data_IF_424508709585
#
_entry.id   IF_424508709585
#
_cell.length_a   1.000
_cell.length_b   1.000
_cell.length_c   1.000
_cell.angle_alpha   90.00
_cell.angle_beta   90.00
_cell.angle_gamma   90.00
#
_symmetry.space_group_name_H-M   'P 1'
#
loop_
_entity.id
_entity.type
_entity.pdbx_description
1 polymer ?
#
# COMPACT_ATOMS: atom_id res chain seq x y z
N UNK A 1 -17.22 5.65 -75.81
CA UNK A 1 -17.32 5.02 -77.71
C UNK A 1 -18.65 5.02 -77.84
N UNK A 2 -19.47 5.40 -79.27
CA UNK A 2 -20.81 5.36 -79.44
C UNK A 2 -20.97 3.97 -79.83
N UNK A 3 -22.01 3.57 -79.03
CA UNK A 3 -22.67 2.86 -79.30
C UNK A 3 -24.13 2.59 -79.88
N UNK A 4 -22.89 2.42 -81.02
CA UNK A 4 -23.96 2.20 -82.50
C UNK A 4 -23.62 0.82 -82.39
N UNK A 5 -25.21 0.11 -82.23
CA UNK A 5 -24.97 -1.22 -81.79
C UNK A 5 -24.92 -1.38 -83.65
N UNK A 6 -24.95 -2.38 -84.58
CA UNK A 6 -24.49 -2.53 -86.12
C UNK A 6 -26.01 -2.41 -85.90
N UNK A 7 -26.65 -1.93 -86.97
CA UNK A 7 -28.23 -1.95 -87.50
C UNK A 7 -28.48 -3.25 -88.06
N UNK A 8 -29.43 -3.90 -87.47
CA UNK A 8 -29.18 -5.35 -87.92
C UNK A 8 -30.00 -5.39 -89.47
N UNK A 9 -29.31 -5.96 -90.12
CA UNK A 9 -30.14 -6.32 -91.62
C UNK A 9 -31.09 -6.37 -91.71
N UNK A 10 -31.96 -6.10 -92.63
CA UNK A 10 -33.34 -5.65 -93.29
C UNK A 10 -33.42 -7.26 -94.21
N UNK A 11 -34.08 -8.14 -92.71
CA UNK A 11 -34.68 -9.40 -93.39
C UNK A 11 -35.40 -9.90 -94.61
N UNK A 12 -36.65 -8.60 -93.91
CA UNK A 12 -37.44 -8.86 -94.72
C UNK A 12 -37.06 -8.16 -96.67
N UNK A 13 -36.46 -7.28 -96.30
CA UNK A 13 -35.64 -7.09 -98.14
C UNK A 13 -34.80 -8.10 -99.00
N UNK A 14 -34.20 -8.67 -97.64
CA UNK A 14 -33.52 -10.00 -97.93
C UNK A 14 -33.93 -11.43 -99.07
N UNK A 15 -35.59 -11.41 -98.23
CA UNK A 15 -36.42 -12.16 -98.71
C UNK A 15 -37.04 -12.04 -99.81
N UNK A 16 -37.24 -10.79 -99.78
CA UNK A 16 -37.99 -10.07 -101.32
C UNK A 16 -37.19 -10.14 -102.26
N UNK A 17 -35.82 -9.81 -101.93
CA UNK A 17 -34.29 -9.97 -103.10
C UNK A 17 -34.54 -11.47 -103.70
N UNK A 18 -34.37 -12.65 -102.48
CA UNK A 18 -34.05 -13.84 -102.72
C UNK A 18 -35.42 -14.56 -103.64
N UNK A 19 -36.80 -13.92 -103.28
CA UNK A 19 -37.76 -14.45 -103.74
C UNK A 19 -37.91 -13.72 -105.55
N UNK A 20 -37.07 -12.59 -105.61
CA UNK A 20 -37.42 -12.47 -107.13
C UNK A 20 -36.14 -13.37 -107.70
N UNK A 21 -35.01 -13.58 -107.40
CA UNK A 21 -34.36 -14.66 -107.94
C UNK A 21 -34.61 -15.62 -108.35
N UNK A 22 -35.30 -16.40 -107.14
CA UNK A 22 -36.31 -17.86 -107.21
C UNK A 22 -37.42 -17.52 -108.49
N UNK A 23 -38.03 -16.72 -108.55
CA UNK A 23 -39.22 -16.32 -109.75
C UNK A 23 -37.75 -16.34 -111.24
N UNK A 24 -36.85 -16.26 -111.45
CA UNK A 24 -36.62 -16.30 -112.94
C UNK A 24 -35.71 -16.91 -112.91
N UNK A 25 -35.41 -17.80 -111.48
CA UNK A 25 -33.99 -19.57 -111.56
C UNK A 25 -34.57 -20.23 -112.96
N UNK A 26 -35.78 -20.20 -112.88
CA UNK A 26 -36.32 -21.79 -113.82
C UNK A 26 -36.65 -20.83 -115.16
N UNK A 27 -36.37 -19.14 -115.24
CA UNK A 27 -36.59 -19.01 -117.03
C UNK A 27 -35.42 -19.04 -117.91
N UNK A 28 -34.82 -20.35 -118.95
CA UNK A 28 -33.95 -20.31 -119.79
C UNK A 28 -34.20 -19.41 -120.96
N UNK A 29 -33.24 -18.39 -121.29
CA UNK A 29 -33.73 -17.62 -122.66
C UNK A 29 -33.98 -18.30 -123.83
N UNK A 30 -34.71 -18.26 -124.38
CA UNK A 30 -35.18 -18.89 -126.09
C UNK A 30 -34.38 -17.99 -126.50
N UNK A 31 -34.18 -19.09 -127.90
CA UNK A 31 -33.42 -18.27 -128.95
C UNK A 31 -34.71 -18.62 -130.14
N UNK A 32 -35.24 -17.57 -130.65
CA UNK A 32 -36.11 -17.82 -131.52
C UNK A 32 -35.79 -17.82 -132.74
N UNK A 33 -36.60 -18.58 -133.51
CA UNK A 33 -35.90 -19.17 -135.29
C UNK A 33 -36.57 -18.41 -135.98
N UNK A 34 -36.62 -18.59 -137.20
CA UNK A 34 -36.63 -17.40 -138.63
C UNK A 34 -37.54 -18.65 -139.56
N UNK A 35 -38.52 -18.37 -139.93
CA UNK A 35 -39.17 -19.33 -141.16
C UNK A 35 -38.54 -19.04 -142.47
N UNK A 36 -38.36 -20.08 -143.13
CA UNK A 36 -38.00 -20.00 -144.69
C UNK A 36 -38.61 -19.76 -145.16
N UNK A 37 -38.71 -18.79 -146.36
CA UNK A 37 -39.41 -19.14 -147.63
C UNK A 37 -40.03 -20.24 -148.61
N UNK A 38 -41.01 -20.62 -148.63
CA UNK A 38 -41.82 -21.75 -149.05
C UNK A 38 -41.09 -21.98 -150.46
N UNK A 39 -40.82 -22.64 -150.74
CA UNK A 39 -40.04 -23.54 -152.19
C UNK A 39 -40.73 -25.41 -152.29
N UNK A 40 -41.27 -25.46 -153.24
CA UNK A 40 -41.74 -26.45 -153.40
C UNK A 40 -42.88 -26.31 -154.81
N UNK A 41 -42.63 -27.31 -155.34
CA UNK A 41 -43.75 -27.93 -156.69
C UNK A 41 -44.95 -27.91 -156.44
N UNK A 42 -45.92 -27.06 -156.89
CA UNK A 42 -47.38 -28.49 -156.38
C UNK A 42 -47.66 -29.30 -156.96
N UNK A 43 -48.45 -29.78 -156.44
CA UNK A 43 -48.12 -31.55 -156.91
C UNK A 43 -49.18 -31.04 -159.02
N UNK A 44 -49.37 -30.03 -159.03
CA UNK A 44 -49.22 -30.03 -161.21
C UNK A 44 -48.29 -28.93 -161.78
N UNK A 45 -46.62 -29.03 -161.24
CA UNK A 45 -45.68 -28.85 -161.67
C UNK A 45 -45.81 -27.28 -161.33
N UNK A 46 -46.54 -26.39 -161.03
CA UNK A 46 -45.75 -25.08 -160.82
C UNK A 46 -45.03 -24.53 -159.62
N UNK A 47 -44.16 -23.61 -160.16
CA UNK A 47 -42.96 -23.27 -159.26
C UNK A 47 -43.68 -21.96 -158.75
N UNK A 48 -43.40 -22.29 -157.19
CA UNK A 48 -44.00 -20.51 -156.24
C UNK A 48 -42.91 -19.59 -156.80
N UNK A 49 -43.12 -18.69 -157.15
CA UNK A 49 -42.65 -17.45 -157.29
C UNK A 49 -42.78 -16.86 -156.04
N UNK A 50 -42.05 -16.28 -154.73
CA UNK A 50 -42.18 -15.46 -153.96
C UNK A 50 -42.87 -14.38 -154.54
N UNK A 51 -43.70 -14.11 -154.04
CA UNK A 51 -45.06 -13.46 -154.25
C UNK A 51 -44.87 -11.73 -153.10
N UNK A 52 -45.64 -10.47 -153.69
CA UNK A 52 -45.45 -9.65 -152.42
C UNK A 52 -45.81 -10.09 -151.14
N UNK A 53 -47.04 -10.83 -151.06
CA UNK A 53 -47.28 -11.99 -149.74
C UNK A 53 -46.63 -12.59 -149.20
N UNK A 54 -45.95 -13.32 -150.03
CA UNK A 54 -44.55 -13.83 -149.20
C UNK A 54 -43.53 -12.98 -148.29
N UNK A 55 -43.04 -11.94 -149.10
CA UNK A 55 -42.42 -10.84 -149.12
C UNK A 55 -43.04 -10.58 -147.20
N UNK A 56 -44.67 -10.39 -147.53
CA UNK A 56 -45.21 -9.69 -145.86
C UNK A 56 -44.92 -10.33 -145.17
N UNK A 57 -45.11 -11.95 -145.48
CA UNK A 57 -44.77 -12.78 -144.33
C UNK A 57 -43.84 -13.31 -143.51
N UNK A 58 -42.68 -13.00 -144.45
CA UNK A 58 -40.92 -12.62 -143.70
C UNK A 58 -41.03 -11.69 -143.17
N UNK A 59 -41.05 -10.20 -143.86
CA UNK A 59 -41.10 -9.22 -142.91
C UNK A 59 -41.59 -9.30 -141.96
N UNK A 60 -42.62 -9.81 -141.68
CA UNK A 60 -43.58 -10.16 -140.23
C UNK A 60 -42.93 -10.73 -139.76
N UNK A 61 -42.28 -12.01 -139.98
CA UNK A 61 -41.79 -13.23 -139.12
C UNK A 61 -40.46 -12.56 -138.53
N UNK A 62 -39.73 -11.77 -139.26
CA UNK A 62 -38.36 -10.99 -138.48
C UNK A 62 -38.69 -9.95 -137.49
N UNK A 63 -40.15 -8.91 -138.27
CA UNK A 63 -40.75 -8.10 -137.22
C UNK A 63 -40.75 -8.80 -135.96
N UNK A 64 -41.88 -10.07 -135.74
CA UNK A 64 -41.66 -10.47 -134.69
C UNK A 64 -40.49 -11.38 -133.79
N UNK A 65 -39.58 -11.66 -134.93
CA UNK A 65 -38.01 -12.32 -134.21
C UNK A 65 -37.94 -11.48 -133.48
N UNK A 66 -37.42 -10.09 -134.28
CA UNK A 66 -36.54 -8.61 -133.23
C UNK A 66 -37.61 -8.54 -132.05
N UNK A 67 -38.84 -8.32 -132.46
CA UNK A 67 -39.59 -8.21 -131.31
C UNK A 67 -39.48 -9.61 -130.08
N UNK A 68 -39.34 -10.70 -130.25
CA UNK A 68 -38.79 -11.82 -129.37
C UNK A 68 -37.57 -11.25 -128.64
N UNK A 69 -36.75 -11.28 -129.32
CA UNK A 69 -35.31 -10.94 -129.31
C UNK A 69 -35.37 -10.01 -128.21
N UNK A 70 -36.34 -8.88 -128.52
CA UNK A 70 -35.76 -7.64 -127.25
C UNK A 70 -36.31 -8.02 -126.00
N UNK A 71 -37.64 -8.59 -126.48
CA UNK A 71 -38.25 -9.35 -124.83
C UNK A 71 -37.68 -10.18 -124.06
N UNK A 72 -37.02 -11.14 -124.64
CA UNK A 72 -36.25 -12.42 -124.06
C UNK A 72 -34.57 -11.31 -123.54
N UNK A 73 -33.99 -10.03 -124.41
CA UNK A 73 -33.43 -9.38 -123.57
C UNK A 73 -33.31 -8.63 -122.68
N UNK A 74 -34.98 -7.77 -122.57
CA UNK A 74 -35.42 -7.27 -121.84
C UNK A 74 -35.00 -8.15 -120.37
N UNK A 75 -36.05 -9.16 -120.89
CA UNK A 75 -35.66 -9.85 -119.70
C UNK A 75 -34.73 -10.70 -119.13
N UNK A 76 -33.25 -10.83 -119.83
CA UNK A 76 -32.74 -11.29 -119.01
C UNK A 76 -31.80 -10.29 -118.35
N UNK A 77 -31.78 -8.80 -118.80
CA UNK A 77 -31.51 -7.85 -118.08
C UNK A 77 -32.11 -8.19 -116.95
N UNK A 78 -33.54 -7.72 -116.96
CA UNK A 78 -34.14 -8.02 -115.11
C UNK A 78 -33.87 -9.16 -114.36
N UNK A 79 -32.88 -10.59 -115.33
CA UNK A 79 -32.84 -11.36 -114.49
C UNK A 79 -31.20 -11.08 -113.36
N UNK A 80 -30.40 -10.12 -114.28
CA UNK A 80 -29.47 -10.31 -113.96
C UNK A 80 -29.41 -9.05 -112.90
N UNK A 81 -30.24 -8.25 -113.15
CA UNK A 81 -30.43 -6.77 -111.57
C UNK A 81 -31.24 -7.18 -110.82
N UNK A 82 -32.03 -8.81 -110.85
CA UNK A 82 -32.31 -9.31 -110.05
C UNK A 82 -31.21 -10.18 -108.91
N UNK A 83 -30.30 -10.50 -109.53
CA UNK A 83 -29.44 -11.12 -109.38
C UNK A 83 -28.40 -10.18 -108.31
N UNK A 84 -28.07 -9.33 -108.76
CA UNK A 84 -27.28 -8.10 -108.54
C UNK A 84 -28.09 -7.52 -107.02
N UNK A 85 -29.21 -7.00 -107.23
CA UNK A 85 -29.59 -6.64 -105.84
C UNK A 85 -29.51 -7.58 -104.60
N UNK A 86 -29.80 -8.58 -105.00
CA UNK A 86 -29.44 -9.91 -103.78
C UNK A 86 -27.96 -9.68 -103.43
N UNK A 87 -27.17 -9.94 -104.18
CA UNK A 87 -25.41 -9.67 -104.12
C UNK A 87 -25.45 -8.39 -102.95
N UNK A 88 -26.00 -7.26 -103.62
CA UNK A 88 -25.76 -5.98 -103.42
C UNK A 88 -26.09 -5.82 -101.64
N UNK A 89 -27.24 -6.21 -101.62
CA UNK A 89 -27.95 -6.64 -100.32
C UNK A 89 -27.05 -7.91 -99.43
N UNK A 90 -26.79 -8.48 -99.60
CA UNK A 90 -26.04 -9.22 -98.71
C UNK A 90 -24.41 -8.59 -98.27
N UNK A 91 -24.00 -7.76 -99.75
CA UNK A 91 -22.68 -7.33 -98.89
C UNK A 91 -22.65 -6.34 -98.24
N UNK A 92 -23.28 -5.20 -98.52
CA UNK A 92 -23.75 -3.82 -97.80
C UNK A 92 -24.26 -3.97 -96.62
N UNK A 93 -25.22 -4.97 -96.47
CA UNK A 93 -25.98 -4.97 -95.48
C UNK A 93 -25.70 -6.19 -94.26
N UNK A 94 -25.48 -7.58 -94.73
CA UNK A 94 -25.14 -8.96 -93.98
C UNK A 94 -23.42 -8.55 -93.09
N UNK A 95 -22.90 -8.90 -94.75
CA UNK A 95 -21.36 -9.15 -94.80
C UNK A 95 -20.96 -7.53 -93.62
N UNK A 96 -21.32 -6.46 -94.25
CA UNK A 96 -20.97 -5.46 -93.46
C UNK A 96 -21.34 -5.61 -91.80
N UNK A 97 -22.64 -5.93 -91.74
CA UNK A 97 -23.62 -6.22 -90.43
C UNK A 97 -22.11 -7.42 -89.63
N UNK A 98 -21.78 -8.55 -90.39
CA UNK A 98 -20.91 -9.60 -89.69
C UNK A 98 -19.58 -8.82 -89.32
N UNK A 99 -19.18 -8.28 -90.22
CA UNK A 99 -17.42 -7.55 -89.81
C UNK A 99 -17.53 -6.22 -88.62
N UNK A 100 -18.48 -5.74 -88.65
CA UNK A 100 -18.64 -4.60 -87.56
C UNK A 100 -18.78 -5.29 -85.83
N UNK A 101 -19.68 -6.39 -86.35
CA UNK A 101 -20.35 -7.36 -85.23
C UNK A 101 -18.88 -8.21 -84.61
N UNK A 102 -17.99 -9.28 -85.79
CA UNK A 102 -16.93 -9.39 -85.14
C UNK A 102 -16.00 -8.51 -84.44
N UNK A 103 -15.77 -7.48 -85.24
CA UNK A 103 -14.98 -6.16 -84.31
C UNK A 103 -15.10 -5.78 -83.37
N UNK A 104 -16.38 -6.04 -83.01
CA UNK A 104 -16.89 -5.37 -81.47
C UNK A 104 -16.96 -6.44 -80.72
N UNK A 105 -17.10 -7.71 -81.41
CA UNK A 105 -16.48 -9.00 -80.39
C UNK A 105 -15.07 -9.06 -79.34
N UNK A 106 -14.02 -8.82 -80.95
CA UNK A 106 -12.81 -8.64 -80.51
C UNK A 106 -12.50 -7.57 -79.16
N UNK A 107 -12.58 -6.26 -79.17
CA UNK A 107 -13.10 -5.49 -78.16
C UNK A 107 -13.07 -5.99 -76.83
N UNK A 108 -14.84 -6.58 -76.92
CA UNK A 108 -15.32 -6.79 -75.82
C UNK A 108 -14.62 -8.16 -75.10
N UNK A 109 -14.07 -8.73 -76.03
CA UNK A 109 -13.46 -9.90 -75.64
C UNK A 109 -12.27 -9.55 -74.98
N UNK A 110 -11.30 -8.54 -75.43
CA UNK A 110 -10.00 -8.01 -74.65
C UNK A 110 -10.05 -7.15 -73.87
N UNK A 111 -11.19 -6.87 -73.54
CA UNK A 111 -12.25 -5.97 -72.53
C UNK A 111 -12.10 -7.31 -71.37
N UNK A 112 -12.92 -7.96 -71.81
CA UNK A 112 -13.15 -8.96 -70.80
C UNK A 112 -11.91 -9.92 -70.31
N UNK A 113 -11.10 -10.09 -70.90
CA UNK A 113 -9.53 -10.36 -70.31
C UNK A 113 -8.74 -9.53 -69.67
N UNK A 114 -8.85 -8.51 -70.05
CA UNK A 114 -8.33 -7.68 -69.08
C UNK A 114 -8.48 -7.48 -67.66
N UNK A 115 -10.39 -7.50 -67.57
CA UNK A 115 -10.91 -7.43 -66.52
C UNK A 115 -10.32 -8.81 -65.86
N UNK A 116 -10.52 -10.21 -66.71
CA UNK A 116 -10.30 -11.25 -65.67
C UNK A 116 -8.54 -11.13 -65.41
N UNK A 117 -8.01 -10.63 -66.05
CA UNK A 117 -6.23 -10.66 -65.54
C UNK A 117 -6.02 -9.18 -64.22
N UNK A 118 -6.84 -8.63 -64.24
CA UNK A 118 -6.82 -7.65 -63.21
C UNK A 118 -8.00 -8.32 -61.67
N UNK A 119 -8.84 -9.08 -62.21
CA UNK A 119 -9.50 -9.86 -60.99
C UNK A 119 -8.52 -11.05 -60.43
N UNK A 120 -7.56 -11.51 -61.51
CA UNK A 120 -6.16 -12.67 -61.05
C UNK A 120 -5.66 -12.01 -60.05
N UNK A 121 -5.14 -10.71 -60.39
CA UNK A 121 -4.07 -9.91 -59.63
C UNK A 121 -4.30 -9.41 -58.20
N UNK A 122 -5.82 -8.66 -58.39
CA UNK A 122 -6.59 -8.69 -56.84
C UNK A 122 -6.86 -9.84 -56.05
N UNK A 123 -7.03 -10.96 -56.96
CA UNK A 123 -6.88 -12.50 -56.14
C UNK A 123 -5.30 -12.69 -55.43
N UNK A 124 -4.62 -12.55 -56.19
CA UNK A 124 -3.35 -12.81 -55.71
C UNK A 124 -2.64 -11.61 -54.28
N UNK A 125 -2.72 -10.48 -54.19
CA UNK A 125 -2.95 -9.15 -53.32
C UNK A 125 -3.78 -10.16 -52.39
N UNK A 126 -5.77 -10.32 -51.84
CA UNK A 126 -5.89 -11.03 -51.40
C UNK A 126 -5.14 -11.98 -50.78
N UNK A 127 -4.73 -13.04 -51.22
CA UNK A 127 -3.87 -14.15 -50.57
C UNK A 127 -2.89 -13.82 -49.82
N UNK A 128 -2.09 -13.00 -50.31
CA UNK A 128 -0.93 -12.49 -49.44
C UNK A 128 -1.21 -11.55 -47.98
N UNK A 129 -2.19 -11.02 -48.40
CA UNK A 129 -3.26 -10.25 -47.15
C UNK A 129 -3.57 -11.29 -46.03
N UNK A 130 -4.41 -12.24 -46.56
CA UNK A 130 -4.92 -13.33 -45.61
C UNK A 130 -3.54 -14.29 -44.59
N UNK A 131 -2.07 -14.35 -45.57
CA UNK A 131 -0.95 -14.61 -45.39
C UNK A 131 -0.79 -13.67 -44.15
N UNK A 132 -0.85 -12.89 -44.40
CA UNK A 132 -0.28 -11.64 -43.12
C UNK A 132 -0.95 -11.61 -42.17
N UNK A 133 -2.55 -11.75 -42.60
CA UNK A 133 -3.54 -11.77 -41.02
C UNK A 133 -3.32 -12.81 -40.09
N UNK A 134 -2.86 -13.97 -40.37
CA UNK A 134 -3.12 -15.17 -39.83
C UNK A 134 -1.39 -15.15 -39.35
N UNK A 135 -0.42 -14.58 -40.24
CA UNK A 135 1.02 -14.20 -39.03
C UNK A 135 0.57 -13.30 -37.78
N UNK A 136 -0.43 -12.05 -38.33
CA UNK A 136 -0.52 -11.47 -37.23
C UNK A 136 -1.81 -11.82 -35.68
N UNK A 137 -2.33 -12.68 -36.34
CA UNK A 137 -3.37 -13.16 -35.37
C UNK A 137 -2.46 -14.55 -34.43
N UNK A 138 -1.58 -14.82 -35.03
CA UNK A 138 -0.74 -16.05 -33.98
C UNK A 138 0.18 -14.98 -33.17
N UNK A 139 0.89 -14.04 -33.66
CA UNK A 139 1.83 -12.98 -32.94
C UNK A 139 0.63 -12.46 -31.76
N UNK A 140 -0.67 -12.05 -31.95
CA UNK A 140 -1.47 -11.46 -31.10
C UNK A 140 -1.75 -12.59 -29.89
N UNK A 141 -2.08 -13.77 -30.20
CA UNK A 141 -2.46 -14.99 -29.61
C UNK A 141 -1.19 -15.20 -28.54
N UNK A 142 -0.37 -15.18 -29.11
CA UNK A 142 1.40 -15.42 -28.47
C UNK A 142 1.47 -14.22 -26.96
N UNK A 143 1.11 -13.43 -27.59
CA UNK A 143 1.52 -12.09 -26.75
C UNK A 143 0.16 -11.88 -25.60
N UNK A 144 -0.94 -12.52 -26.30
CA UNK A 144 -2.29 -12.87 -24.86
C UNK A 144 -1.82 -13.97 -23.54
N UNK A 145 -1.70 -15.17 -24.58
CA UNK A 145 -1.14 -16.30 -23.68
C UNK A 145 0.41 -15.76 -22.48
N UNK A 146 1.38 -14.66 -22.90
CA UNK A 146 1.97 -14.24 -22.14
C UNK A 146 1.44 -12.89 -21.14
N UNK A 147 0.65 -12.31 -21.57
CA UNK A 147 0.09 -11.56 -20.85
C UNK A 147 -1.09 -12.06 -19.75
N UNK A 148 -1.64 -13.34 -19.95
CA UNK A 148 -2.65 -14.23 -19.29
C UNK A 148 -1.08 -14.81 -18.32
N UNK A 149 -0.21 -15.11 -18.32
CA UNK A 149 0.74 -15.88 -17.47
C UNK A 149 1.40 -14.70 -16.62
N UNK A 150 1.75 -13.37 -17.12
CA UNK A 150 2.03 -12.55 -16.19
C UNK A 150 1.26 -12.24 -15.45
N UNK A 151 -0.05 -11.95 -15.06
CA UNK A 151 -1.44 -12.01 -14.50
C UNK A 151 -1.10 -12.85 -13.56
N UNK A 152 -1.55 -14.23 -14.05
CA UNK A 152 -1.55 -15.42 -12.65
C UNK A 152 0.04 -14.98 -11.80
N UNK A 153 1.26 -14.74 -12.47
CA UNK A 153 2.06 -14.37 -11.42
C UNK A 153 1.38 -13.28 -10.54
N UNK A 154 1.07 -12.17 -11.15
CA UNK A 154 1.40 -11.24 -9.99
C UNK A 154 -0.12 -11.60 -9.19
N UNK A 155 -1.33 -12.28 -9.30
CA UNK A 155 -2.05 -13.10 -8.59
C UNK A 155 -1.38 -14.08 -7.30
N UNK A 156 -0.36 -14.12 -7.66
CA UNK A 156 0.44 -14.86 -6.65
C UNK A 156 0.95 -14.34 -5.97
N UNK A 157 1.72 -12.77 -6.15
CA UNK A 157 2.63 -12.42 -5.32
C UNK A 157 1.49 -11.85 -4.54
N UNK A 158 0.63 -11.23 -4.90
CA UNK A 158 -0.54 -10.55 -4.35
C UNK A 158 -0.94 -11.37 -3.02
N UNK A 159 -1.48 -13.05 -3.18
CA UNK A 159 -1.97 -13.69 -2.54
C UNK A 159 -0.60 -13.96 -1.41
N UNK A 160 0.53 -13.93 -1.79
CA UNK A 160 1.72 -14.11 -0.80
C UNK A 160 1.90 -13.01 0.07
N UNK A 161 1.91 -11.56 -0.58
CA UNK A 161 1.91 -10.51 0.30
C UNK A 161 0.41 -10.19 1.32
N UNK A 162 -0.80 -10.53 1.14
CA UNK A 162 -1.54 -10.72 1.92
C UNK A 162 -1.56 -11.95 3.02
N UNK A 163 -0.94 -12.65 2.77
CA UNK A 163 -0.79 -13.69 3.44
C UNK A 163 0.49 -13.11 4.71
N UNK A 164 1.69 -12.41 4.30
CA UNK A 164 2.70 -11.93 5.54
C UNK A 164 2.07 -10.84 5.68
N UNK A 165 0.96 -9.61 5.44
CA UNK A 165 0.02 -8.97 6.42
C UNK A 165 -0.95 -9.51 7.06
N UNK A 166 -1.35 -11.11 7.17
CA UNK A 166 -2.38 -11.53 8.10
C UNK A 166 -1.31 -11.48 9.37
N UNK A 167 -0.55 -12.07 8.84
CA UNK A 167 0.29 -12.39 9.68
C UNK A 167 1.22 -11.16 10.90
N UNK A 168 1.34 -10.08 10.24
CA UNK A 168 1.86 -8.81 11.39
C UNK A 168 0.72 -8.38 11.71
N UNK A 169 -1.00 -8.80 11.69
CA UNK A 169 -2.02 -8.56 12.50
C UNK A 169 -2.13 -9.37 13.61
N UNK A 170 -1.66 -10.82 13.18
CA UNK A 170 -1.39 -11.86 14.33
C UNK A 170 -0.28 -11.42 15.50
N UNK A 171 0.49 -11.12 15.03
CA UNK A 171 1.51 -10.34 15.69
C UNK A 171 1.31 -9.26 16.30
N UNK A 172 0.82 -8.19 15.70
CA UNK A 172 0.55 -6.85 16.41
C UNK A 172 -0.55 -7.44 17.62
N UNK A 173 -1.52 -8.52 16.85
CA UNK A 173 -2.53 -8.77 18.61
C UNK A 173 -1.99 -9.69 19.55
N UNK A 174 -0.93 -10.22 19.48
CA UNK A 174 -0.22 -11.25 20.14
C UNK A 174 0.89 -10.06 21.28
N UNK A 175 1.22 -9.06 20.59
CA UNK A 175 1.86 -8.04 21.03
C UNK A 175 1.12 -7.13 22.42
N UNK A 176 -0.11 -6.72 21.76
CA UNK A 176 -1.43 -6.16 22.15
C UNK A 176 -1.48 -7.13 23.86
N UNK A 177 -1.59 -8.38 23.41
CA UNK A 177 -2.12 -8.91 24.65
C UNK A 177 -1.42 -9.49 25.46
N UNK A 178 0.17 -9.34 25.47
CA UNK A 178 1.47 -8.61 26.35
C UNK A 178 0.94 -7.55 28.05
N UNK A 179 0.43 -8.66 28.48
CA UNK A 179 -0.03 -7.44 29.98
C UNK A 179 0.90 -7.05 30.71
N UNK A 180 2.20 -7.26 30.42
CA UNK A 180 3.21 -7.00 31.03
C UNK A 180 3.72 -5.06 30.47
N UNK A 181 3.08 -4.16 29.15
CA UNK A 181 3.78 -3.31 28.47
C UNK A 181 3.22 -2.04 29.61
N UNK A 182 2.14 -1.97 30.22
CA UNK A 182 1.46 -1.36 31.18
C UNK A 182 2.68 -1.38 32.61
N UNK A 183 2.85 -2.69 32.65
CA UNK A 183 3.92 -2.32 33.52
C UNK A 183 5.36 -1.64 33.33
N UNK A 184 5.83 -1.28 32.35
CA UNK A 184 6.95 -0.71 31.86
C UNK A 184 6.38 0.68 32.78
N UNK A 185 5.59 1.39 32.26
CA UNK A 185 4.92 2.98 32.99
C UNK A 185 5.00 2.91 33.83
N UNK A 186 4.48 1.47 34.49
CA UNK A 186 4.27 1.86 36.17
C UNK A 186 5.55 1.30 37.39
N UNK A 187 6.16 0.96 36.76
CA UNK A 187 8.08 0.88 36.77
C UNK A 187 8.64 2.00 37.00
N UNK A 188 8.32 2.92 35.93
CA UNK A 188 8.57 4.44 35.41
C UNK A 188 8.26 5.34 36.36
N UNK A 189 7.04 5.07 36.37
CA UNK A 189 6.42 5.91 37.38
C UNK A 189 7.31 5.74 39.25
N UNK A 190 7.18 4.71 39.56
CA UNK A 190 8.06 3.68 40.59
C UNK A 190 9.45 4.14 40.78
N UNK A 191 10.45 4.88 39.89
CA UNK A 191 11.39 4.86 39.95
C UNK A 191 11.52 6.53 39.82
N UNK A 192 10.26 6.79 39.67
CA UNK A 192 10.55 9.06 39.61
C UNK A 192 10.23 9.00 41.03
N UNK A 193 9.53 8.29 41.71
CA UNK A 193 8.82 8.23 43.06
C UNK A 193 10.82 8.26 44.11
N UNK A 194 10.70 6.62 43.57
CA UNK A 194 11.51 6.68 44.54
C UNK A 194 12.84 7.65 44.04
N UNK A 195 13.43 7.57 43.01
CA UNK A 195 14.29 9.26 42.84
C UNK A 195 13.97 10.44 43.79
N UNK A 196 12.56 10.63 43.91
CA UNK A 196 12.66 12.12 44.70
C UNK A 196 12.42 11.37 46.19
N UNK A 197 12.33 10.71 46.65
CA UNK A 197 12.52 9.81 47.92
C UNK A 197 14.57 9.85 48.20
N UNK A 198 14.65 9.58 47.34
CA UNK A 198 16.23 9.94 47.42
C UNK A 198 16.91 10.89 47.46
N UNK A 199 16.31 11.77 46.88
CA UNK A 199 16.78 13.28 46.98
C UNK A 199 16.54 14.16 48.55
N UNK A 200 15.19 13.67 48.75
CA UNK A 200 14.45 14.06 50.08
C UNK A 200 15.49 13.82 51.60
N UNK A 201 16.16 12.12 50.90
CA UNK A 201 17.18 11.68 52.21
C UNK A 201 18.54 12.04 51.93
N UNK A 202 18.84 12.64 51.03
CA UNK A 202 20.14 13.47 50.78
C UNK A 202 20.19 14.69 51.22
N UNK A 203 19.06 15.18 51.18
CA UNK A 203 18.67 16.32 52.12
C UNK A 203 19.07 16.71 53.26
N UNK A 204 18.32 15.42 54.14
CA UNK A 204 17.62 15.35 55.67
C UNK A 204 19.40 14.99 55.83
N UNK A 205 20.10 14.05 55.42
CA UNK A 205 21.25 13.37 55.62
C UNK A 205 22.33 14.90 55.77
N UNK A 206 21.95 15.50 54.67
CA UNK A 206 23.26 16.74 54.71
C UNK A 206 22.70 17.56 55.93
N UNK A 207 21.99 18.00 56.48
CA UNK A 207 21.43 18.78 57.57
C UNK A 207 22.29 17.82 58.61
N UNK A 208 21.95 16.50 59.24
CA UNK A 208 22.08 15.93 60.01
C UNK A 208 23.27 16.18 60.08
N UNK A 209 24.93 16.18 58.84
CA UNK A 209 26.35 15.80 58.69
C UNK A 209 26.45 17.53 59.73
N UNK A 210 25.55 18.61 59.12
CA UNK A 210 25.96 19.77 60.04
C UNK A 210 25.17 19.53 61.18
N UNK A 211 24.68 19.42 61.91
CA UNK A 211 23.96 19.15 63.15
C UNK A 211 25.31 18.26 64.42
N UNK A 212 25.52 17.58 63.66
CA UNK A 212 26.48 16.44 63.84
C UNK A 212 27.96 17.05 64.81
N UNK A 213 28.17 18.16 63.49
CA UNK A 213 29.37 18.93 63.60
C UNK A 213 29.36 20.38 64.40
N UNK A 214 28.20 20.76 64.44
CA UNK A 214 27.70 21.64 65.57
C UNK A 214 28.07 21.24 66.92
N UNK A 215 27.48 19.84 67.15
CA UNK A 215 27.28 19.04 68.42
C UNK A 215 29.11 18.91 68.92
N UNK A 216 29.74 18.64 67.79
CA UNK A 216 31.17 18.23 67.99
C UNK A 216 32.18 19.66 68.61
N UNK A 217 31.44 20.17 68.22
CA UNK A 217 32.17 21.98 68.38
C UNK A 217 31.51 22.21 70.06
N UNK A 218 30.33 22.02 70.37
CA UNK A 218 29.88 21.93 71.40
C UNK A 218 30.41 21.49 72.55
N UNK A 219 30.67 19.91 72.01
CA UNK A 219 31.59 19.16 72.89
C UNK A 219 32.94 18.93 73.10
N UNK A 220 33.53 20.07 72.19
CA UNK A 220 34.88 20.30 72.37
C UNK A 220 34.90 21.58 72.73
N UNK A 221 34.02 22.72 73.00
CA UNK A 221 34.04 23.74 74.18
C UNK A 221 33.69 23.33 75.81
N UNK A 222 33.05 22.10 76.30
CA UNK A 222 32.56 21.93 77.24
C UNK A 222 33.60 21.38 77.49
N UNK A 223 34.59 20.43 77.15
CA UNK A 223 35.85 19.84 76.97
C UNK A 223 36.69 20.50 77.47
N UNK A 224 36.95 22.23 76.72
CA UNK A 224 37.85 23.35 77.11
C UNK A 224 37.30 23.87 78.74
N UNK A 225 36.24 24.01 79.52
CA UNK A 225 35.82 24.25 80.05
C UNK A 225 36.77 23.75 82.10
N UNK A 226 37.88 24.89 82.33
CA UNK A 226 38.72 25.03 82.91
C UNK A 226 38.65 24.42 84.34
N UNK A 227 37.13 24.09 84.95
CA UNK A 227 36.46 24.08 86.20
C UNK A 227 35.73 22.68 86.04
N UNK A 228 35.70 22.20 84.84
CA UNK A 228 34.66 21.27 84.98
C UNK A 228 35.25 20.00 85.75
N UNK A 229 36.12 19.52 85.73
CA UNK A 229 36.55 18.31 86.73
C UNK A 229 36.28 18.77 88.24
N UNK A 230 36.16 20.37 89.00
CA UNK A 230 35.64 20.82 89.88
C UNK A 230 34.71 20.44 90.40
N UNK A 231 33.94 20.44 89.51
CA UNK A 231 32.48 19.84 89.90
C UNK A 231 32.58 18.67 90.73
N UNK A 232 33.07 17.58 89.89
CA UNK A 232 33.11 16.19 90.39
C UNK A 232 33.81 16.50 91.62
N UNK A 233 35.01 17.42 91.42
CA UNK A 233 35.93 17.27 93.01
C UNK A 233 35.30 18.01 94.01
N UNK A 234 34.24 18.52 93.52
CA UNK A 234 33.49 19.42 94.99
C UNK A 234 32.25 18.55 95.21
N UNK A 235 31.52 17.58 94.36
CA UNK A 235 30.83 17.31 94.39
C UNK A 235 31.26 16.05 95.64
N UNK A 236 32.82 15.13 95.43
CA UNK A 236 33.38 14.29 95.97
C UNK A 236 33.23 14.70 97.81
N UNK A 237 33.87 16.37 97.42
CA UNK A 237 34.09 17.17 99.05
C UNK A 237 32.78 17.32 99.73
N UNK A 238 31.39 17.30 99.21
CA UNK A 238 30.38 17.03 99.76
C UNK A 238 30.03 15.79 100.25
N UNK A 239 30.13 14.61 99.65
CA UNK A 239 29.93 13.44 100.06
C UNK A 239 30.68 13.31 101.24
N UNK A 240 31.91 13.29 100.91
CA UNK A 240 32.88 13.69 102.53
C UNK A 240 32.16 13.97 103.40
N UNK A 241 32.01 15.57 103.38
CA UNK A 241 31.61 15.77 104.37
C UNK A 241 29.79 15.60 105.06
N UNK A 242 29.10 15.00 104.52
CA UNK A 242 28.12 14.42 104.58
C UNK A 242 28.48 13.59 105.81
N UNK A 243 29.66 13.11 104.94
CA UNK A 243 29.75 11.62 106.02
C UNK A 243 30.36 11.81 107.53
N UNK A 244 31.45 12.98 107.56
CA UNK A 244 31.91 13.63 108.35
C UNK A 244 30.89 14.32 109.47
N UNK A 245 29.76 14.75 108.99
CA UNK A 245 28.49 15.29 109.76
C UNK A 245 27.33 14.12 110.26
N UNK A 246 27.54 13.48 109.50
CA UNK A 246 26.97 12.13 110.38
C UNK A 246 27.56 12.03 111.49
N UNK A 247 29.07 11.50 111.37
CA UNK A 247 29.62 11.24 112.09
C UNK A 247 30.14 11.76 113.31
N UNK A 248 30.15 12.94 113.61
CA UNK A 248 29.44 14.15 114.31
C UNK A 248 28.37 13.90 115.62
N UNK A 249 27.29 14.04 114.62
CA UNK A 249 26.25 13.58 115.06
C UNK A 249 25.80 12.40 115.93
N UNK A 250 26.55 11.18 115.13
CA UNK A 250 26.75 9.94 116.16
C UNK A 250 27.72 9.91 117.37
N UNK A 251 28.75 11.12 117.64
CA UNK A 251 29.78 11.27 118.48
C UNK A 251 28.91 12.05 120.05
N UNK A 252 27.98 13.11 119.16
CA UNK A 252 27.33 13.86 119.82
C UNK A 252 25.89 13.57 120.56
N UNK A 253 25.54 12.19 119.83
CA UNK A 253 24.38 11.56 120.26
C UNK A 253 24.69 10.90 121.55
N UNK A 254 25.69 9.77 121.22
CA UNK A 254 26.55 9.86 122.72
C UNK A 254 27.38 10.21 123.49
N UNK A 255 28.02 11.12 123.34
CA UNK A 255 27.76 12.26 124.88
C UNK A 255 26.72 12.48 125.46
N UNK A 256 25.54 13.01 124.87
CA UNK A 256 24.29 13.11 125.32
C UNK A 256 24.00 12.12 126.16
N UNK A 257 23.97 10.58 125.63
CA UNK A 257 23.98 9.45 126.64
C UNK A 257 24.84 9.69 127.76
N UNK A 258 26.19 9.75 127.88
CA UNK A 258 26.97 10.07 128.78
C UNK A 258 26.89 11.20 129.93
N UNK A 259 26.67 12.38 129.34
CA UNK A 259 26.07 13.50 130.34
C UNK A 259 24.70 13.08 130.90
N UNK A 260 23.65 12.38 130.73
CA UNK A 260 22.87 11.56 131.18
C UNK A 260 23.18 10.69 132.33
N UNK A 261 23.88 10.02 131.94
CA UNK A 261 24.51 9.16 133.27
C UNK A 261 25.30 9.81 134.23
N UNK A 262 26.24 10.74 133.94
CA UNK A 262 26.72 11.27 134.83
C UNK A 262 25.51 12.32 135.46
N UNK A 263 24.79 12.99 135.11
CA UNK A 263 23.58 13.33 135.67
C UNK A 263 22.89 12.70 137.06
N UNK A 264 22.63 11.40 136.01
CA UNK A 264 21.96 10.09 136.82
C UNK A 264 22.85 10.27 138.28
N UNK A 265 24.27 9.97 138.20
CA UNK A 265 25.26 9.67 138.97
C UNK A 265 25.70 10.74 139.85
N UNK A 266 24.91 11.86 139.75
CA UNK A 266 25.50 12.95 140.19
C UNK A 266 23.90 12.71 141.48
N UNK A 267 22.69 12.93 141.26
CA UNK A 267 21.51 12.52 141.46
C UNK A 267 21.70 11.98 142.51
N UNK A 268 22.28 10.34 142.44
CA UNK A 268 22.74 9.42 143.09
C UNK A 268 23.46 9.93 144.07
N UNK A 269 24.68 10.43 143.66
CA UNK A 269 25.67 11.09 145.22
C UNK A 269 25.02 11.94 146.01
N UNK A 270 23.93 12.78 145.53
CA UNK A 270 22.91 13.97 146.53
C UNK A 270 22.15 13.19 146.79
N UNK A 271 21.73 12.02 146.67
CA UNK A 271 20.93 11.33 147.79
C UNK A 271 21.49 10.81 148.70
N UNK A 272 22.42 10.80 149.15
CA UNK A 272 23.11 9.61 149.97
C UNK A 272 23.15 10.93 151.43
N UNK A 273 22.31 9.93 152.11
CA UNK A 273 22.01 10.44 152.98
C UNK A 273 23.09 10.74 154.58
N UNK A 274 24.31 10.09 154.31
CA UNK A 274 25.17 10.89 155.23
C UNK A 274 26.29 11.64 154.53
N UNK A 275 25.82 11.81 153.31
CA UNK A 275 26.89 13.08 152.74
C UNK A 275 27.42 13.93 153.30
N UNK A 276 26.25 14.95 153.94
CA UNK A 276 26.19 15.99 154.20
C UNK A 276 27.06 15.70 156.00
N UNK A 277 27.17 14.58 156.18
CA UNK A 277 27.18 14.22 157.22
C UNK A 277 29.03 14.20 157.53
N UNK A 278 29.86 13.95 156.95
CA UNK A 278 30.80 13.86 155.95
C UNK A 278 31.72 15.64 156.25
N UNK A 279 30.74 16.49 155.73
CA UNK A 279 30.90 18.25 156.13
C UNK A 279 30.99 18.38 157.23
N UNK A 280 29.80 18.31 158.35
CA UNK A 280 29.28 18.26 159.50
C UNK A 280 30.33 17.59 160.05
N UNK A 281 31.05 16.40 160.17
CA UNK A 281 31.93 15.60 160.89
C UNK A 281 33.56 16.30 160.63
N UNK A 282 33.52 16.91 159.72
CA UNK A 282 34.30 18.03 159.49
C UNK A 282 34.68 19.09 160.04
N UNK A 283 33.51 19.75 160.06
CA UNK A 283 33.50 21.15 161.11
C UNK A 283 33.41 20.88 162.33
N UNK A 284 33.11 19.24 163.17
CA UNK A 284 33.30 19.09 164.18
C UNK A 284 34.49 18.72 164.73
N UNK A 285 35.15 18.13 163.50
CA UNK A 285 36.55 17.66 163.97
C UNK A 285 37.57 19.12 163.68
N UNK A 286 37.47 19.95 163.16
CA UNK A 286 37.92 21.40 162.99
C UNK A 286 37.52 22.44 164.14
N UNK A 287 36.63 21.95 165.20
CA UNK A 287 35.95 22.79 165.93
C UNK A 287 36.42 22.26 167.25
N UNK A 288 36.74 20.79 167.58
CA UNK A 288 37.51 19.76 168.59
C UNK A 288 38.95 20.37 168.22
N UNK A 289 39.79 20.35 166.95
CA UNK A 289 41.15 20.96 166.81
C UNK A 289 41.10 22.17 167.55
N UNK A 290 40.24 23.14 167.47
CA UNK A 290 40.49 24.58 168.11
C UNK A 290 40.13 24.53 169.64
N UNK A 291 38.89 23.51 170.31
CA UNK A 291 39.09 23.58 171.31
C UNK A 291 40.63 22.81 172.51
N UNK A 292 40.59 21.73 171.39
CA UNK A 292 42.29 21.06 171.73
C UNK A 292 43.29 22.61 171.78
N UNK A 293 43.36 23.22 170.73
CA UNK A 293 44.35 24.08 170.98
C UNK A 293 43.85 25.24 172.11
N UNK A 294 43.12 25.37 172.41
CA UNK A 294 42.23 26.40 173.35
C UNK A 294 42.63 25.36 174.84
N UNK A 295 42.90 24.22 175.22
CA UNK A 295 43.19 23.50 176.08
C UNK A 295 44.74 23.41 176.45
N UNK A 296 45.74 23.48 175.33
CA UNK A 296 47.02 23.49 175.57
C UNK A 296 47.33 25.19 176.06
N UNK A 297 46.72 26.06 175.36
CA UNK A 297 47.00 27.78 175.97
C UNK A 297 46.53 27.44 177.41
N UNK A 298 45.81 27.05 177.90
CA UNK A 298 45.01 27.07 179.28
C UNK A 298 46.13 26.13 180.39
N UNK A 299 46.90 24.90 179.80
CA UNK A 299 47.07 24.52 180.48
C UNK A 299 48.66 25.18 180.46
N UNK A 300 49.25 25.84 179.26
CA UNK A 300 50.52 26.55 179.08
C UNK A 300 50.40 27.54 180.21
N UNK A 301 49.41 28.43 180.15
CA UNK A 301 48.80 29.52 181.16
C UNK A 301 49.15 29.20 182.72
N UNK A 302 48.41 27.87 182.76
CA UNK A 302 48.43 27.38 184.33
C UNK A 302 49.54 26.86 184.60
N UNK A 303 50.41 26.32 183.72
CA UNK A 303 51.77 26.06 184.14
C UNK A 303 52.46 27.20 184.50
N UNK A 304 52.34 28.32 184.04
CA UNK A 304 53.26 29.64 184.02
C UNK A 304 52.69 30.18 185.43
N UNK A 305 51.75 29.46 185.82
CA UNK A 305 50.88 30.56 187.19
C UNK A 305 51.47 29.20 188.18
N UNK A 306 51.40 27.95 188.24
CA UNK A 306 52.22 27.32 189.38
C UNK A 306 54.05 27.58 189.38
N UNK A 307 54.53 28.14 188.47
CA UNK A 307 55.58 28.66 188.68
C UNK A 307 55.94 30.05 189.28
N UNK A 308 55.01 31.01 189.48
CA UNK A 308 54.92 32.12 190.26
C UNK A 308 54.45 32.29 191.47
N UNK A 309 54.35 31.33 191.96
CA UNK A 309 53.90 31.53 193.46
C UNK A 309 54.88 30.59 194.30
N UNK A 310 56.46 30.35 194.09
CA UNK A 310 57.21 29.96 195.16
C UNK A 310 58.47 31.65 195.20
#
# INVERSE_FOLDING_TARGET
MSDIIPIKPNRQKLENAKLAVQKIADKTPQTPTLSTFRHGKSWYGVTHKVTGEDMNVFVSDIQSLIFQLNKENIDTYKQFTAVYNFFDILDKEYIKYFNLSIDKLEVVTEEARKAGNDALNAQKEITRTIQVLKLTIEKLTKNKIETDNKLVSFENDIKAKLTQLNRIDELKRDLESNKHFSDVDTIWADVQTHKANISSIEERLSKGLIDISLLKDYKSKLEGLKYLSDVDTIWTDVQTHKTNIIGIEERLSKGLIDISLLKDYKSKLEGLKYLSDVDTIWADVQTHKANISSIEERLSKGLIDISLLK
#
